data_IF_848894090215
#
_entry.id   IF_848894090215
#
_cell.length_a   1.000
_cell.length_b   1.000
_cell.length_c   1.000
_cell.angle_alpha   90.00
_cell.angle_beta   90.00
_cell.angle_gamma   90.00
#
_symmetry.space_group_name_H-M   'P 1'
#
loop_
_entity.id
_entity.type
_entity.pdbx_description
1 polymer ?
2 polymer ?
3 water ?
#
# COMPACT_ATOMS: atom_id res chain seq x y z
N UNK A 1 25.60 -5.82 20.20
CA UNK A 1 26.34 -6.48 19.13
C UNK A 1 25.42 -6.87 17.97
N UNK A 2 24.12 -6.86 18.21
CA UNK A 2 23.20 -7.17 17.13
C UNK A 2 23.04 -5.94 16.24
N UNK A 3 23.00 -6.15 14.93
CA UNK A 3 22.80 -5.05 13.99
C UNK A 3 21.30 -4.85 13.79
N UNK A 4 20.90 -3.63 13.46
CA UNK A 4 19.48 -3.34 13.30
C UNK A 4 19.25 -2.53 12.04
N UNK A 5 17.98 -2.35 11.71
CA UNK A 5 17.63 -1.64 10.49
C UNK A 5 16.29 -0.92 10.63
N UNK A 6 16.27 0.39 10.41
CA UNK A 6 15.00 1.11 10.42
C UNK A 6 14.48 1.15 8.99
N UNK A 7 13.18 0.99 8.84
CA UNK A 7 12.56 0.88 7.53
C UNK A 7 12.61 2.06 6.59
N UNK A 8 12.48 1.75 5.31
CA UNK A 8 12.31 2.68 4.24
C UNK A 8 10.84 2.45 3.88
N UNK A 9 9.95 3.23 4.48
CA UNK A 9 8.52 2.98 4.34
C UNK A 9 8.02 2.97 2.91
N UNK A 10 6.95 2.17 2.68
CA UNK A 10 6.37 1.91 1.36
C UNK A 10 5.85 3.14 0.62
N UNK A 11 5.24 4.06 1.36
CA UNK A 11 4.67 5.27 0.79
C UNK A 11 5.08 6.50 1.59
N UNK A 12 4.93 7.67 0.99
CA UNK A 12 5.27 8.91 1.68
C UNK A 12 4.34 9.13 2.87
N UNK A 13 3.09 8.69 2.74
CA UNK A 13 2.11 8.88 3.81
C UNK A 13 2.47 8.05 5.05
N UNK A 14 2.81 6.78 4.84
CA UNK A 14 3.20 5.94 5.96
C UNK A 14 4.49 6.47 6.56
N UNK A 15 5.40 6.93 5.71
CA UNK A 15 6.67 7.47 6.18
C UNK A 15 6.42 8.64 7.14
N UNK A 16 5.52 9.54 6.75
CA UNK A 16 5.26 10.71 7.60
C UNK A 16 4.64 10.35 8.96
N UNK A 17 3.87 9.27 9.01
CA UNK A 17 3.27 8.82 10.26
C UNK A 17 4.30 8.15 11.18
N UNK A 18 5.05 7.21 10.62
CA UNK A 18 5.98 6.40 11.40
C UNK A 18 7.42 6.86 11.53
N UNK A 19 7.89 7.75 10.65
CA UNK A 19 9.29 8.18 10.72
C UNK A 19 9.76 8.68 12.08
N UNK A 20 8.94 9.49 12.76
CA UNK A 20 9.32 10.01 14.06
C UNK A 20 9.62 8.91 15.08
N UNK A 21 8.76 7.90 15.12
CA UNK A 21 8.96 6.80 16.03
C UNK A 21 10.24 6.06 15.68
N UNK A 22 10.42 5.74 14.41
CA UNK A 22 11.61 5.02 13.96
C UNK A 22 12.87 5.76 14.35
N UNK A 23 12.88 7.07 14.11
CA UNK A 23 14.04 7.89 14.42
C UNK A 23 14.32 7.91 15.90
N UNK A 24 13.27 8.00 16.70
CA UNK A 24 13.45 8.04 18.14
C UNK A 24 13.93 6.71 18.69
N UNK A 25 13.46 5.62 18.10
CA UNK A 25 13.91 4.30 18.53
C UNK A 25 15.40 4.16 18.19
N UNK A 26 15.77 4.57 16.98
CA UNK A 26 17.17 4.45 16.56
C UNK A 26 18.07 5.23 17.50
N UNK A 27 17.64 6.43 17.86
CA UNK A 27 18.41 7.27 18.75
C UNK A 27 18.67 6.59 20.09
N UNK A 28 17.63 5.99 20.66
CA UNK A 28 17.76 5.30 21.95
C UNK A 28 18.60 4.03 21.87
N UNK A 29 18.54 3.35 20.74
CA UNK A 29 19.34 2.15 20.55
C UNK A 29 20.83 2.50 20.53
N UNK A 30 21.16 3.58 19.85
CA UNK A 30 22.56 4.01 19.67
C UNK A 30 23.17 4.76 20.87
N UNK A 31 22.30 5.34 21.69
CA UNK A 31 22.71 6.14 22.85
C UNK A 31 23.62 5.47 23.88
N UNK A 32 24.37 6.31 24.60
CA UNK A 32 25.27 5.89 25.68
C UNK A 32 24.80 6.53 26.98
N UNK A 33 24.23 5.71 27.86
CA UNK A 33 23.72 6.21 29.14
C UNK A 33 24.44 5.55 30.32
N UNK A 41 20.37 4.03 34.53
CA UNK A 41 19.11 4.06 35.28
C UNK A 41 18.00 4.67 34.44
N UNK A 42 16.81 4.10 34.55
CA UNK A 42 15.64 4.60 33.83
C UNK A 42 14.54 4.99 34.82
N UNK A 43 13.93 6.16 34.62
CA UNK A 43 12.89 6.65 35.52
C UNK A 43 11.62 5.79 35.56
N UNK A 44 10.68 6.13 36.45
CA UNK A 44 9.43 5.36 36.56
C UNK A 44 8.63 5.56 35.28
N UNK A 45 8.46 4.48 34.52
CA UNK A 45 7.74 4.55 33.24
C UNK A 45 6.30 4.03 33.31
N UNK A 46 5.81 3.76 34.52
CA UNK A 46 4.47 3.23 34.67
C UNK A 46 3.39 4.03 33.94
N UNK A 47 3.38 5.33 34.16
CA UNK A 47 2.36 6.21 33.55
C UNK A 47 2.46 6.33 32.01
N UNK A 48 3.64 6.59 31.48
CA UNK A 48 3.75 6.70 30.03
C UNK A 48 3.43 5.36 29.38
N UNK A 49 3.84 4.27 30.02
CA UNK A 49 3.53 2.97 29.45
C UNK A 49 2.01 2.74 29.51
N UNK A 50 1.38 3.14 30.61
CA UNK A 50 -0.08 3.00 30.70
C UNK A 50 -0.77 3.79 29.58
N UNK A 51 -0.23 4.94 29.19
CA UNK A 51 -0.81 5.74 28.11
C UNK A 51 -0.69 5.00 26.78
N UNK A 52 0.41 4.29 26.60
CA UNK A 52 0.57 3.49 25.39
C UNK A 52 -0.46 2.35 25.43
N UNK A 53 -0.57 1.72 26.59
CA UNK A 53 -1.52 0.62 26.77
C UNK A 53 -2.94 1.05 26.41
N UNK A 54 -3.32 2.24 26.87
CA UNK A 54 -4.67 2.75 26.59
C UNK A 54 -4.86 3.03 25.11
N UNK A 55 -3.83 3.56 24.45
CA UNK A 55 -3.89 3.86 23.03
C UNK A 55 -4.03 2.56 22.25
N UNK A 56 -3.21 1.58 22.61
CA UNK A 56 -3.28 0.30 21.94
C UNK A 56 -4.67 -0.34 22.11
N UNK A 57 -5.22 -0.27 23.31
CA UNK A 57 -6.53 -0.87 23.54
C UNK A 57 -7.63 -0.23 22.69
N UNK A 58 -7.56 1.09 22.54
CA UNK A 58 -8.52 1.80 21.71
C UNK A 58 -8.36 1.35 20.27
N UNK A 59 -7.11 1.29 19.82
CA UNK A 59 -6.81 0.91 18.46
C UNK A 59 -7.34 -0.50 18.19
N UNK A 60 -7.08 -1.41 19.12
CA UNK A 60 -7.56 -2.79 18.97
C UNK A 60 -9.08 -2.83 18.86
N UNK A 61 -9.77 -2.04 19.69
CA UNK A 61 -11.23 -2.00 19.66
C UNK A 61 -11.75 -1.59 18.28
N UNK A 62 -11.12 -0.57 17.70
CA UNK A 62 -11.51 -0.11 16.37
C UNK A 62 -11.15 -1.15 15.31
N UNK A 63 -10.00 -1.79 15.48
CA UNK A 63 -9.57 -2.82 14.53
C UNK A 63 -10.56 -3.98 14.52
N UNK A 64 -11.02 -4.39 15.70
CA UNK A 64 -11.98 -5.49 15.78
C UNK A 64 -13.30 -5.11 15.11
N UNK A 65 -13.76 -3.89 15.33
CA UNK A 65 -15.00 -3.41 14.70
C UNK A 65 -14.85 -3.48 13.18
N UNK A 66 -13.70 -3.07 12.68
CA UNK A 66 -13.43 -3.08 11.23
C UNK A 66 -13.41 -4.50 10.68
N UNK A 67 -12.68 -5.38 11.35
CA UNK A 67 -12.58 -6.77 10.91
C UNK A 67 -13.95 -7.44 10.88
N UNK A 68 -14.75 -7.15 11.90
CA UNK A 68 -16.07 -7.74 12.01
C UNK A 68 -17.15 -7.14 11.09
N UNK A 69 -16.88 -6.00 10.47
CA UNK A 69 -17.86 -5.38 9.60
C UNK A 69 -17.46 -5.25 8.13
N UNK A 70 -16.16 -5.29 7.83
CA UNK A 70 -15.70 -5.16 6.45
C UNK A 70 -16.20 -6.24 5.51
N UNK A 71 -16.51 -5.83 4.28
CA UNK A 71 -16.95 -6.78 3.26
C UNK A 71 -15.71 -7.24 2.50
N UNK A 72 -14.60 -6.54 2.73
CA UNK A 72 -13.34 -6.88 2.08
C UNK A 72 -12.77 -8.12 2.76
N UNK A 73 -13.10 -9.29 2.19
CA UNK A 73 -12.65 -10.55 2.75
C UNK A 73 -11.14 -10.65 2.91
N UNK A 74 -10.37 -9.95 2.08
CA UNK A 74 -8.92 -9.98 2.17
C UNK A 74 -8.42 -9.11 3.31
N UNK A 75 -8.99 -7.92 3.43
CA UNK A 75 -8.62 -7.02 4.51
C UNK A 75 -8.95 -7.76 5.80
N UNK A 76 -10.15 -8.34 5.84
CA UNK A 76 -10.59 -9.10 7.01
C UNK A 76 -9.57 -10.12 7.51
N UNK A 77 -8.86 -10.77 6.59
CA UNK A 77 -7.89 -11.80 6.97
C UNK A 77 -6.47 -11.34 7.31
N UNK A 78 -6.03 -10.25 6.67
CA UNK A 78 -4.67 -9.77 6.88
C UNK A 78 -4.49 -8.83 8.08
N UNK A 79 -5.60 -8.25 8.55
CA UNK A 79 -5.54 -7.31 9.65
C UNK A 79 -5.12 -7.85 11.02
N UNK A 80 -5.78 -8.90 11.50
CA UNK A 80 -5.48 -9.42 12.82
C UNK A 80 -4.01 -9.64 13.20
N UNK A 81 -3.23 -10.28 12.34
CA UNK A 81 -1.83 -10.51 12.68
C UNK A 81 -1.08 -9.22 13.03
N UNK A 82 -1.42 -8.13 12.35
CA UNK A 82 -0.75 -6.85 12.62
C UNK A 82 -1.13 -6.32 14.00
N UNK A 83 -2.42 -6.36 14.33
CA UNK A 83 -2.88 -5.87 15.63
C UNK A 83 -2.33 -6.78 16.72
N UNK A 84 -2.20 -8.07 16.41
CA UNK A 84 -1.68 -9.05 17.35
C UNK A 84 -0.23 -8.72 17.70
N UNK A 85 0.55 -8.35 16.68
CA UNK A 85 1.93 -7.96 16.88
C UNK A 85 2.03 -6.70 17.75
N UNK A 86 1.14 -5.74 17.51
CA UNK A 86 1.15 -4.50 18.29
C UNK A 86 0.81 -4.80 19.75
N UNK A 87 -0.27 -5.55 19.97
CA UNK A 87 -0.67 -5.88 21.34
C UNK A 87 0.43 -6.64 22.09
N UNK A 88 1.00 -7.65 21.43
CA UNK A 88 2.06 -8.43 22.07
C UNK A 88 3.25 -7.55 22.47
N UNK A 89 3.63 -6.62 21.58
CA UNK A 89 4.75 -5.73 21.87
C UNK A 89 4.41 -4.83 23.05
N UNK A 90 3.16 -4.38 23.12
CA UNK A 90 2.73 -3.54 24.23
C UNK A 90 2.91 -4.27 25.58
N UNK A 91 2.65 -5.57 25.59
CA UNK A 91 2.80 -6.32 26.85
C UNK A 91 4.24 -6.30 27.35
N UNK A 92 5.19 -6.18 26.42
CA UNK A 92 6.60 -6.12 26.81
C UNK A 92 6.90 -4.78 27.48
N UNK A 93 6.29 -3.70 27.01
CA UNK A 93 6.52 -2.40 27.64
C UNK A 93 5.96 -2.44 29.07
N UNK A 94 4.79 -3.04 29.22
CA UNK A 94 4.14 -3.14 30.52
C UNK A 94 5.03 -3.91 31.49
N UNK A 95 5.57 -5.04 31.03
CA UNK A 95 6.45 -5.85 31.87
C UNK A 95 7.68 -5.04 32.25
N UNK A 96 8.26 -4.32 31.27
CA UNK A 96 9.44 -3.49 31.55
C UNK A 96 9.19 -2.47 32.66
N UNK A 97 8.05 -1.77 32.58
CA UNK A 97 7.75 -0.74 33.58
C UNK A 97 7.65 -1.34 34.97
N UNK A 98 7.07 -2.54 35.04
CA UNK A 98 6.92 -3.22 36.31
C UNK A 98 8.30 -3.59 36.88
N UNK A 99 9.20 -4.03 36.02
CA UNK A 99 10.55 -4.41 36.45
C UNK A 99 11.38 -3.21 36.90
N UNK A 100 11.18 -2.08 36.23
CA UNK A 100 11.93 -0.87 36.51
C UNK A 100 11.53 -0.24 37.84
N UNK A 101 10.37 -0.59 38.35
CA UNK A 101 9.90 -0.03 39.62
C UNK A 101 10.77 -0.55 40.77
N UNK A 102 11.22 -1.79 40.65
CA UNK A 102 12.05 -2.37 41.69
C UNK A 102 13.54 -2.24 41.37
N UNK A 103 13.88 -2.17 40.09
CA UNK A 103 15.28 -2.06 39.69
C UNK A 103 15.43 -1.16 38.45
N UNK A 104 15.64 0.12 38.69
CA UNK A 104 15.77 1.09 37.62
C UNK A 104 16.96 0.81 36.69
N UNK A 105 17.84 -0.09 37.11
CA UNK A 105 19.04 -0.40 36.33
C UNK A 105 18.91 -1.72 35.58
N UNK A 106 17.72 -2.30 35.64
CA UNK A 106 17.47 -3.59 35.01
C UNK A 106 17.83 -3.62 33.53
N UNK A 107 18.70 -4.56 33.16
CA UNK A 107 19.09 -4.74 31.76
C UNK A 107 17.97 -5.43 31.00
N UNK A 108 17.35 -6.43 31.60
CA UNK A 108 16.27 -7.14 30.92
C UNK A 108 15.08 -6.20 30.67
N UNK A 109 14.88 -5.24 31.57
CA UNK A 109 13.80 -4.26 31.42
C UNK A 109 14.07 -3.40 30.19
N UNK A 110 15.30 -2.93 30.06
CA UNK A 110 15.68 -2.11 28.90
C UNK A 110 15.49 -2.91 27.61
N UNK A 111 15.83 -4.20 27.66
CA UNK A 111 15.67 -5.08 26.51
C UNK A 111 14.20 -5.14 26.09
N UNK A 112 13.30 -5.20 27.06
CA UNK A 112 11.87 -5.25 26.76
C UNK A 112 11.40 -3.94 26.14
N UNK A 113 11.88 -2.83 26.69
CA UNK A 113 11.51 -1.51 26.19
C UNK A 113 11.84 -1.42 24.71
N UNK A 114 13.04 -1.85 24.35
CA UNK A 114 13.50 -1.79 22.99
C UNK A 114 12.74 -2.76 22.09
N UNK A 115 12.60 -4.01 22.53
CA UNK A 115 11.89 -5.01 21.75
C UNK A 115 10.42 -4.59 21.59
N UNK A 116 9.83 -4.09 22.66
CA UNK A 116 8.43 -3.67 22.65
C UNK A 116 8.23 -2.47 21.72
N UNK A 117 9.14 -1.51 21.80
CA UNK A 117 9.06 -0.33 20.95
C UNK A 117 9.19 -0.72 19.48
N UNK A 118 10.17 -1.56 19.18
CA UNK A 118 10.37 -2.01 17.81
C UNK A 118 9.19 -2.84 17.31
N UNK A 119 8.64 -3.69 18.18
CA UNK A 119 7.50 -4.53 17.82
C UNK A 119 6.28 -3.65 17.53
N UNK A 120 6.12 -2.56 18.27
CA UNK A 120 4.99 -1.66 18.00
C UNK A 120 5.19 -0.99 16.65
N UNK A 121 6.42 -0.57 16.35
CA UNK A 121 6.71 0.06 15.06
C UNK A 121 6.43 -0.92 13.94
N UNK A 122 6.98 -2.11 14.07
CA UNK A 122 6.79 -3.14 13.04
C UNK A 122 5.34 -3.55 12.85
N UNK A 123 4.58 -3.68 13.94
CA UNK A 123 3.17 -4.06 13.86
C UNK A 123 2.31 -2.95 13.25
N UNK A 124 2.61 -1.69 13.61
CA UNK A 124 1.85 -0.57 13.09
C UNK A 124 2.14 -0.40 11.60
N UNK A 125 3.39 -0.62 11.21
CA UNK A 125 3.75 -0.54 9.80
C UNK A 125 2.98 -1.63 9.04
N UNK A 126 2.97 -2.84 9.57
CA UNK A 126 2.25 -3.96 8.94
C UNK A 126 0.77 -3.59 8.80
N UNK A 127 0.20 -2.97 9.83
CA UNK A 127 -1.20 -2.57 9.82
C UNK A 127 -1.48 -1.55 8.70
N UNK A 128 -0.64 -0.53 8.62
CA UNK A 128 -0.81 0.49 7.60
C UNK A 128 -0.66 -0.10 6.20
N UNK A 129 0.22 -1.09 6.08
CA UNK A 129 0.43 -1.73 4.79
C UNK A 129 -0.82 -2.54 4.38
N UNK A 130 -1.53 -3.09 5.35
CA UNK A 130 -2.73 -3.85 4.98
C UNK A 130 -3.79 -2.93 4.40
N UNK A 131 -3.91 -1.74 4.97
CA UNK A 131 -4.87 -0.79 4.45
C UNK A 131 -4.41 -0.25 3.10
N UNK A 132 -3.09 -0.14 2.96
CA UNK A 132 -2.50 0.32 1.70
C UNK A 132 -2.81 -0.68 0.60
N UNK A 133 -2.72 -1.96 0.93
CA UNK A 133 -2.99 -3.02 -0.04
C UNK A 133 -4.43 -2.97 -0.52
N UNK A 134 -5.35 -2.62 0.38
CA UNK A 134 -6.76 -2.50 0.02
C UNK A 134 -6.95 -1.36 -0.97
N UNK A 135 -6.20 -0.27 -0.78
CA UNK A 135 -6.25 0.87 -1.69
C UNK A 135 -5.72 0.45 -3.07
N UNK A 136 -4.62 -0.29 -3.08
CA UNK A 136 -4.06 -0.76 -4.35
C UNK A 136 -5.03 -1.69 -5.06
N UNK A 137 -5.77 -2.48 -4.29
CA UNK A 137 -6.75 -3.38 -4.90
C UNK A 137 -7.80 -2.61 -5.69
N UNK A 138 -8.11 -1.39 -5.25
CA UNK A 138 -9.08 -0.51 -5.93
C UNK A 138 -8.51 -0.07 -7.28
N UNK A 139 -7.22 0.21 -7.30
CA UNK A 139 -6.56 0.61 -8.54
C UNK A 139 -6.54 -0.59 -9.47
N UNK A 140 -6.17 -1.76 -8.94
CA UNK A 140 -6.13 -2.98 -9.75
C UNK A 140 -7.50 -3.29 -10.36
N UNK A 141 -8.56 -3.04 -9.60
CA UNK A 141 -9.90 -3.28 -10.12
C UNK A 141 -10.18 -2.42 -11.36
N UNK A 142 -9.71 -1.18 -11.36
CA UNK A 142 -9.89 -0.30 -12.49
C UNK A 142 -9.07 -0.82 -13.67
N UNK A 143 -7.86 -1.28 -13.40
CA UNK A 143 -6.97 -1.82 -14.43
C UNK A 143 -7.61 -3.04 -15.08
N UNK A 144 -8.15 -3.93 -14.25
CA UNK A 144 -8.81 -5.13 -14.74
C UNK A 144 -10.08 -4.81 -15.56
N UNK A 145 -10.74 -3.71 -15.21
CA UNK A 145 -11.92 -3.29 -15.97
C UNK A 145 -11.48 -2.86 -17.37
N UNK A 146 -10.31 -2.22 -17.46
CA UNK A 146 -9.78 -1.81 -18.76
C UNK A 146 -9.37 -3.06 -19.57
N UNK A 147 -8.73 -4.04 -18.93
CA UNK A 147 -8.35 -5.27 -19.62
C UNK A 147 -9.61 -5.92 -20.19
N UNK A 148 -10.65 -5.97 -19.36
CA UNK A 148 -11.91 -6.58 -19.79
C UNK A 148 -12.52 -5.83 -20.96
N UNK A 149 -12.49 -4.51 -20.92
CA UNK A 149 -13.05 -3.70 -22.00
C UNK A 149 -12.24 -3.86 -23.28
N UNK A 150 -10.93 -4.10 -23.15
CA UNK A 150 -10.11 -4.35 -24.32
C UNK A 150 -10.58 -5.63 -25.05
N UNK A 151 -11.10 -6.60 -24.29
CA UNK A 151 -11.62 -7.82 -24.92
C UNK A 151 -12.89 -7.55 -25.75
N UNK A 152 -13.56 -6.44 -25.45
CA UNK A 152 -14.78 -6.07 -26.17
C UNK A 152 -14.47 -5.51 -27.56
N UNK A 153 -13.24 -5.05 -27.78
CA UNK A 153 -12.88 -4.48 -29.10
C UNK A 153 -13.23 -5.40 -30.27
N UNK A 154 -13.04 -6.69 -30.10
CA UNK A 154 -13.33 -7.63 -31.19
C UNK A 154 -14.79 -7.72 -31.59
N UNK A 155 -15.69 -7.24 -30.72
CA UNK A 155 -17.12 -7.28 -31.02
C UNK A 155 -17.61 -6.00 -31.68
N UNK A 156 -16.72 -5.03 -31.87
CA UNK A 156 -17.09 -3.77 -32.52
C UNK A 156 -16.97 -3.95 -34.02
N UNK A 157 -18.11 -3.93 -34.71
CA UNK A 157 -18.12 -4.16 -36.14
C UNK A 157 -18.92 -3.14 -36.94
N UNK A 158 -19.33 -2.06 -36.29
CA UNK A 158 -20.02 -0.96 -36.99
C UNK A 158 -19.40 0.35 -36.55
N UNK A 159 -19.51 1.38 -37.39
CA UNK A 159 -18.95 2.67 -37.03
C UNK A 159 -19.70 3.27 -35.85
N UNK A 160 -21.00 3.00 -35.76
CA UNK A 160 -21.78 3.50 -34.64
C UNK A 160 -21.25 2.91 -33.33
N UNK A 161 -20.98 1.61 -33.33
CA UNK A 161 -20.45 0.94 -32.14
C UNK A 161 -19.03 1.42 -31.86
N UNK A 162 -18.25 1.72 -32.90
CA UNK A 162 -16.90 2.25 -32.67
C UNK A 162 -16.95 3.59 -31.94
N UNK A 163 -17.90 4.47 -32.30
CA UNK A 163 -18.04 5.73 -31.58
C UNK A 163 -18.32 5.48 -30.09
N UNK A 164 -19.25 4.57 -29.79
CA UNK A 164 -19.60 4.23 -28.42
C UNK A 164 -18.36 3.71 -27.68
N UNK A 165 -17.66 2.79 -28.34
CA UNK A 165 -16.46 2.19 -27.76
C UNK A 165 -15.40 3.23 -27.42
N UNK A 166 -15.07 4.09 -28.36
CA UNK A 166 -14.03 5.07 -28.09
C UNK A 166 -14.44 6.02 -26.96
N UNK A 167 -15.71 6.41 -26.96
CA UNK A 167 -16.19 7.33 -25.93
C UNK A 167 -16.24 6.69 -24.56
N UNK A 168 -16.09 5.38 -24.51
CA UNK A 168 -16.08 4.67 -23.24
C UNK A 168 -14.66 4.34 -22.79
N UNK A 169 -13.87 3.78 -23.69
CA UNK A 169 -12.50 3.41 -23.38
C UNK A 169 -11.63 4.63 -23.09
N UNK A 170 -11.89 5.73 -23.79
CA UNK A 170 -11.12 6.95 -23.64
C UNK A 170 -11.13 7.46 -22.21
N UNK A 171 -12.31 7.69 -21.66
CA UNK A 171 -12.43 8.20 -20.31
C UNK A 171 -11.94 7.18 -19.29
N UNK A 172 -12.13 5.91 -19.60
CA UNK A 172 -11.70 4.83 -18.72
C UNK A 172 -10.18 4.86 -18.56
N UNK A 173 -9.48 5.05 -19.68
CA UNK A 173 -8.02 5.13 -19.66
C UNK A 173 -7.55 6.36 -18.90
N UNK A 174 -8.26 7.45 -19.06
CA UNK A 174 -7.93 8.69 -18.39
C UNK A 174 -7.97 8.51 -16.87
N UNK A 175 -9.00 7.82 -16.40
CA UNK A 175 -9.20 7.57 -14.98
C UNK A 175 -8.08 6.65 -14.48
N UNK A 176 -7.83 5.58 -15.20
CA UNK A 176 -6.73 4.67 -14.88
C UNK A 176 -5.40 5.42 -14.78
N UNK A 177 -5.10 6.23 -15.80
CA UNK A 177 -3.85 6.99 -15.82
C UNK A 177 -3.71 7.91 -14.60
N UNK A 178 -4.80 8.59 -14.25
CA UNK A 178 -4.79 9.47 -13.10
C UNK A 178 -4.50 8.71 -11.80
N UNK A 179 -5.10 7.55 -11.64
CA UNK A 179 -4.88 6.71 -10.44
C UNK A 179 -3.43 6.27 -10.35
N UNK A 180 -2.84 5.92 -11.49
CA UNK A 180 -1.44 5.49 -11.54
C UNK A 180 -0.49 6.65 -11.28
N UNK A 181 -0.78 7.81 -11.87
CA UNK A 181 0.07 8.98 -11.65
C UNK A 181 0.10 9.32 -10.16
N UNK A 182 -1.08 9.34 -9.54
CA UNK A 182 -1.21 9.66 -8.12
C UNK A 182 -0.49 8.62 -7.28
N UNK A 183 -0.61 7.35 -7.66
CA UNK A 183 0.05 6.30 -6.91
C UNK A 183 1.57 6.37 -7.00
N UNK A 184 2.11 6.54 -8.20
CA UNK A 184 3.56 6.57 -8.30
C UNK A 184 4.14 7.74 -7.49
N UNK A 185 3.39 8.83 -7.39
CA UNK A 185 3.86 9.97 -6.63
C UNK A 185 3.98 9.65 -5.14
N UNK A 186 3.23 8.65 -4.69
CA UNK A 186 3.26 8.26 -3.28
C UNK A 186 4.36 7.27 -2.95
N UNK A 187 4.83 6.52 -3.94
CA UNK A 187 5.86 5.50 -3.71
C UNK A 187 7.23 6.05 -3.40
N UNK A 188 7.97 5.36 -2.54
CA UNK A 188 9.31 5.77 -2.16
C UNK A 188 10.36 5.11 -3.02
N UNK A 189 10.04 3.94 -3.56
CA UNK A 189 11.01 3.20 -4.35
C UNK A 189 11.03 3.61 -5.81
N UNK A 190 12.07 4.38 -6.16
CA UNK A 190 12.21 4.94 -7.50
C UNK A 190 12.09 3.95 -8.65
N UNK A 191 12.63 2.75 -8.46
CA UNK A 191 12.58 1.75 -9.51
C UNK A 191 11.14 1.39 -9.90
N UNK A 192 10.28 1.28 -8.89
CA UNK A 192 8.89 0.94 -9.14
C UNK A 192 8.14 2.10 -9.80
N UNK A 193 8.44 3.33 -9.39
CA UNK A 193 7.78 4.49 -10.01
C UNK A 193 8.12 4.53 -11.50
N UNK A 194 9.39 4.32 -11.84
CA UNK A 194 9.79 4.36 -13.24
C UNK A 194 9.02 3.33 -14.06
N UNK A 195 8.89 2.11 -13.53
CA UNK A 195 8.18 1.06 -14.24
C UNK A 195 6.73 1.42 -14.48
N UNK A 196 6.08 2.00 -13.47
CA UNK A 196 4.68 2.38 -13.60
C UNK A 196 4.50 3.46 -14.65
N UNK A 197 5.32 4.50 -14.58
CA UNK A 197 5.25 5.61 -15.52
C UNK A 197 5.53 5.14 -16.95
N UNK A 198 6.52 4.29 -17.13
CA UNK A 198 6.87 3.80 -18.46
C UNK A 198 5.75 2.97 -19.07
N UNK A 199 5.16 2.10 -18.27
CA UNK A 199 4.06 1.26 -18.75
C UNK A 199 2.84 2.11 -19.08
N UNK A 200 2.52 3.05 -18.21
CA UNK A 200 1.37 3.90 -18.46
C UNK A 200 1.55 4.68 -19.76
N UNK A 201 2.75 5.22 -19.97
CA UNK A 201 2.99 6.00 -21.19
C UNK A 201 2.80 5.13 -22.41
N UNK A 202 3.30 3.92 -22.34
CA UNK A 202 3.20 2.97 -23.46
C UNK A 202 1.72 2.69 -23.80
N UNK A 203 0.93 2.49 -22.75
CA UNK A 203 -0.49 2.19 -22.88
C UNK A 203 -1.24 3.35 -23.51
N UNK A 204 -0.94 4.55 -23.02
CA UNK A 204 -1.60 5.75 -23.54
C UNK A 204 -1.30 5.94 -25.03
N UNK A 205 -0.05 5.64 -25.42
CA UNK A 205 0.37 5.78 -26.81
C UNK A 205 -0.33 4.76 -27.72
N UNK A 206 -0.58 3.57 -27.18
CA UNK A 206 -1.21 2.52 -27.96
C UNK A 206 -2.71 2.75 -28.18
N UNK A 207 -3.32 3.59 -27.34
CA UNK A 207 -4.76 3.84 -27.47
C UNK A 207 -5.21 4.32 -28.84
N UNK A 208 -4.61 5.40 -29.36
CA UNK A 208 -4.99 5.87 -30.69
C UNK A 208 -4.69 4.85 -31.79
N UNK A 209 -3.66 4.04 -31.59
CA UNK A 209 -3.28 3.01 -32.54
C UNK A 209 -4.40 1.97 -32.59
N UNK A 210 -4.94 1.65 -31.42
CA UNK A 210 -6.03 0.70 -31.35
C UNK A 210 -7.28 1.23 -32.03
N UNK A 211 -7.63 2.49 -31.75
CA UNK A 211 -8.83 3.05 -32.36
C UNK A 211 -8.65 3.07 -33.88
N UNK A 212 -7.46 3.45 -34.33
CA UNK A 212 -7.18 3.48 -35.77
C UNK A 212 -7.32 2.09 -36.41
N UNK A 213 -6.84 1.06 -35.72
CA UNK A 213 -6.94 -0.30 -36.22
C UNK A 213 -8.39 -0.78 -36.26
N UNK A 214 -9.18 -0.39 -35.25
CA UNK A 214 -10.58 -0.77 -35.23
C UNK A 214 -11.36 -0.08 -36.35
N UNK A 215 -11.02 1.17 -36.63
CA UNK A 215 -11.70 1.91 -37.70
C UNK A 215 -11.42 1.21 -39.05
N UNK A 216 -10.17 0.80 -39.24
CA UNK A 216 -9.81 0.10 -40.47
C UNK A 216 -10.57 -1.22 -40.57
N UNK A 217 -10.66 -1.94 -39.46
CA UNK A 217 -11.40 -3.21 -39.45
C UNK A 217 -12.86 -2.99 -39.80
N UNK A 218 -13.49 -2.01 -39.16
CA UNK A 218 -14.90 -1.72 -39.40
C UNK A 218 -15.13 -1.37 -40.87
N UNK A 219 -14.29 -0.49 -41.39
CA UNK A 219 -14.37 -0.05 -42.79
C UNK A 219 -14.18 -1.22 -43.75
N UNK A 220 -13.21 -2.06 -43.46
CA UNK A 220 -12.92 -3.21 -44.30
C UNK A 220 -14.07 -4.21 -44.29
N UNK A 221 -14.60 -4.49 -43.10
CA UNK A 221 -15.71 -5.43 -42.97
C UNK A 221 -16.95 -4.97 -43.74
N UNK A 222 -17.28 -3.70 -43.61
CA UNK A 222 -18.47 -3.18 -44.25
C UNK A 222 -18.31 -2.85 -45.74
N UNK A 223 -17.22 -3.33 -46.33
CA UNK A 223 -16.98 -3.12 -47.76
C UNK A 223 -17.25 -4.45 -48.47
N UNK A 224 -16.98 -4.50 -49.77
CA UNK A 224 -17.19 -5.72 -50.54
C UNK A 224 -15.88 -6.26 -51.14
N UNK A 225 -15.74 -7.59 -51.11
CA UNK A 225 -14.58 -8.36 -51.60
C UNK A 225 -13.24 -8.05 -50.95
N UNK A 226 -13.25 -7.32 -49.86
CA UNK A 226 -11.95 -7.03 -49.26
C UNK A 226 -11.67 -8.11 -48.24
N UNK A 227 -10.41 -8.42 -48.06
CA UNK A 227 -10.11 -9.44 -47.07
C UNK A 227 -9.98 -8.76 -45.72
N UNK A 228 -10.61 -9.32 -44.71
CA UNK A 228 -10.57 -8.77 -43.35
C UNK A 228 -9.51 -9.40 -42.45
N UNK A 229 -8.82 -10.42 -42.97
CA UNK A 229 -7.81 -11.11 -42.18
C UNK A 229 -6.70 -10.21 -41.66
N UNK A 230 -6.21 -9.30 -42.52
CA UNK A 230 -5.14 -8.39 -42.11
C UNK A 230 -5.61 -7.38 -41.07
N UNK A 231 -6.80 -6.81 -41.27
CA UNK A 231 -7.33 -5.82 -40.33
C UNK A 231 -7.54 -6.47 -38.97
N UNK A 232 -7.99 -7.72 -38.98
CA UNK A 232 -8.24 -8.44 -37.74
C UNK A 232 -6.92 -8.63 -36.99
N UNK A 233 -5.90 -9.07 -37.72
CA UNK A 233 -4.58 -9.33 -37.15
C UNK A 233 -3.98 -8.09 -36.49
N UNK A 234 -4.05 -6.98 -37.21
CA UNK A 234 -3.53 -5.72 -36.71
C UNK A 234 -4.28 -5.22 -35.48
N UNK A 235 -5.59 -5.37 -35.47
CA UNK A 235 -6.35 -4.97 -34.30
C UNK A 235 -5.94 -5.83 -33.11
N UNK A 236 -5.94 -7.15 -33.31
CA UNK A 236 -5.61 -8.11 -32.26
C UNK A 236 -4.22 -7.90 -31.68
N UNK A 237 -3.27 -7.56 -32.54
CA UNK A 237 -1.89 -7.30 -32.13
C UNK A 237 -1.83 -6.15 -31.12
N UNK A 238 -2.53 -5.07 -31.43
CA UNK A 238 -2.53 -3.89 -30.57
C UNK A 238 -3.19 -4.17 -29.22
N UNK A 239 -4.32 -4.87 -29.24
CA UNK A 239 -4.99 -5.22 -27.99
C UNK A 239 -4.04 -6.04 -27.12
N UNK A 240 -3.29 -6.96 -27.74
CA UNK A 240 -2.38 -7.83 -27.02
C UNK A 240 -1.25 -7.04 -26.34
N UNK A 241 -0.68 -6.09 -27.06
CA UNK A 241 0.37 -5.25 -26.52
C UNK A 241 -0.15 -4.39 -25.36
N UNK A 242 -1.37 -3.87 -25.51
CA UNK A 242 -1.92 -3.03 -24.45
C UNK A 242 -2.20 -3.87 -23.22
N UNK A 243 -2.70 -5.09 -23.43
CA UNK A 243 -3.02 -5.96 -22.30
C UNK A 243 -1.76 -6.37 -21.56
N UNK A 244 -0.69 -6.59 -22.31
CA UNK A 244 0.60 -6.91 -21.70
C UNK A 244 1.06 -5.77 -20.78
N UNK A 245 0.92 -4.54 -21.25
CA UNK A 245 1.34 -3.36 -20.49
C UNK A 245 0.51 -3.18 -19.23
N UNK A 246 -0.79 -3.38 -19.33
CA UNK A 246 -1.67 -3.23 -18.16
C UNK A 246 -1.37 -4.31 -17.12
N UNK A 247 -1.09 -5.52 -17.59
CA UNK A 247 -0.77 -6.59 -16.66
C UNK A 247 0.53 -6.25 -15.93
N UNK A 248 1.45 -5.61 -16.63
CA UNK A 248 2.71 -5.20 -16.00
C UNK A 248 2.46 -4.13 -14.94
N UNK A 249 1.48 -3.26 -15.18
CA UNK A 249 1.12 -2.25 -14.18
C UNK A 249 0.58 -2.95 -12.93
N UNK A 250 -0.32 -3.89 -13.15
CA UNK A 250 -0.91 -4.66 -12.05
C UNK A 250 0.18 -5.37 -11.24
N UNK A 251 1.13 -5.98 -11.93
CA UNK A 251 2.23 -6.66 -11.25
C UNK A 251 3.04 -5.67 -10.41
N UNK A 252 3.45 -4.57 -11.01
CA UNK A 252 4.27 -3.58 -10.33
C UNK A 252 3.59 -2.88 -9.14
N UNK A 253 2.29 -2.65 -9.24
CA UNK A 253 1.55 -2.01 -8.15
C UNK A 253 1.63 -2.80 -6.85
N UNK A 254 1.91 -4.09 -6.97
CA UNK A 254 1.93 -4.98 -5.81
C UNK A 254 3.31 -5.27 -5.22
N UNK A 255 4.34 -4.74 -5.86
CA UNK A 255 5.71 -4.99 -5.41
C UNK A 255 6.04 -4.29 -4.10
N UNK A 256 6.83 -4.98 -3.27
CA UNK A 256 7.32 -4.45 -2.00
C UNK A 256 8.85 -4.56 -2.03
N UNK A 257 9.50 -4.26 -0.91
CA UNK A 257 10.97 -4.31 -0.87
C UNK A 257 11.45 -4.78 0.49
N UNK A 258 12.61 -5.43 0.52
CA UNK A 258 13.18 -5.90 1.77
C UNK A 258 13.45 -4.77 2.74
N UNK A 259 13.86 -3.62 2.21
CA UNK A 259 14.19 -2.50 3.08
C UNK A 259 13.01 -1.88 3.84
N UNK A 260 11.82 -2.38 3.59
CA UNK A 260 10.64 -1.89 4.30
C UNK A 260 10.46 -2.55 5.67
N UNK A 261 11.25 -3.58 5.95
CA UNK A 261 11.17 -4.27 7.24
C UNK A 261 11.95 -3.52 8.31
N UNK A 262 11.47 -3.62 9.55
CA UNK A 262 12.15 -3.04 10.70
C UNK A 262 12.68 -4.19 11.57
N UNK A 263 13.93 -4.07 12.00
CA UNK A 263 14.52 -5.09 12.87
C UNK A 263 15.81 -4.59 13.50
N UNK B 1 16.84 12.48 22.92
CA UNK B 1 15.72 11.54 22.94
C UNK B 1 15.80 10.68 24.20
N UNK B 2 14.69 10.56 24.93
CA UNK B 2 14.66 9.76 26.16
C UNK B 2 13.47 8.81 26.14
N UNK B 3 13.40 7.88 27.08
CA UNK B 3 12.30 6.91 27.11
C UNK B 3 10.92 7.54 27.29
N UNK B 4 10.82 8.52 28.18
CA UNK B 4 9.54 9.19 28.41
C UNK B 4 9.04 9.83 27.12
N UNK B 5 9.92 10.50 26.39
CA UNK B 5 9.53 11.13 25.13
C UNK B 5 9.15 10.11 24.06
N UNK B 6 9.92 9.04 23.95
CA UNK B 6 9.60 8.02 22.95
C UNK B 6 8.23 7.40 23.23
N UNK B 7 7.94 7.14 24.49
CA UNK B 7 6.65 6.56 24.87
C UNK B 7 5.50 7.49 24.53
N UNK B 8 5.70 8.79 24.74
CA UNK B 8 4.69 9.81 24.41
C UNK B 8 4.46 9.76 22.89
N UNK B 9 5.54 9.66 22.14
CA UNK B 9 5.46 9.60 20.68
C UNK B 9 4.69 8.36 20.23
N UNK B 10 4.99 7.22 20.83
CA UNK B 10 4.31 6.00 20.45
C UNK B 10 2.81 6.12 20.69
N UNK B 11 2.44 6.64 21.84
CA UNK B 11 1.02 6.77 22.16
C UNK B 11 0.31 7.66 21.14
N UNK B 12 0.94 8.78 20.78
CA UNK B 12 0.37 9.71 19.82
C UNK B 12 0.24 9.07 18.44
N UNK B 13 1.28 8.34 18.05
CA UNK B 13 1.29 7.66 16.76
C UNK B 13 0.17 6.65 16.67
N UNK B 14 -0.04 5.89 17.75
CA UNK B 14 -1.10 4.89 17.77
C UNK B 14 -2.46 5.56 17.62
N UNK B 15 -2.65 6.68 18.30
CA UNK B 15 -3.90 7.44 18.19
C UNK B 15 -4.08 7.91 16.75
N UNK B 16 -2.98 8.29 16.10
CA UNK B 16 -3.03 8.75 14.71
C UNK B 16 -3.53 7.63 13.79
N UNK B 17 -2.99 6.43 13.98
CA UNK B 17 -3.36 5.28 13.19
C UNK B 17 -4.83 4.93 13.40
N UNK B 18 -5.31 5.03 14.64
CA UNK B 18 -6.70 4.72 14.93
C UNK B 18 -7.58 5.71 14.15
N UNK B 19 -7.16 6.97 14.13
CA UNK B 19 -7.90 8.02 13.43
C UNK B 19 -7.94 7.81 11.92
N UNK B 20 -6.85 7.32 11.36
CA UNK B 20 -6.80 7.02 9.94
C UNK B 20 -7.89 5.98 9.67
N UNK B 21 -7.94 4.94 10.49
CA UNK B 21 -8.94 3.89 10.34
C UNK B 21 -10.37 4.44 10.43
N UNK B 22 -10.62 5.27 11.44
CA UNK B 22 -11.94 5.85 11.66
C UNK B 22 -12.43 6.77 10.54
N UNK B 23 -11.50 7.38 9.80
CA UNK B 23 -11.87 8.28 8.71
C UNK B 23 -11.98 7.56 7.36
N UNK B 24 -11.29 6.42 7.23
CA UNK B 24 -11.32 5.64 6.01
C UNK B 24 -12.69 5.03 5.81
#
# INVERSE_FOLDING_TARGET
HHHHHMPVFHTRTIESILEPVAQQISHLVIMHEEGEVDGKAIPDLTAPVAAVQAAVSNLVRVGKETVQTTEDQILKRDMPPAFIKVENACTKLVQAAQMLQSDPYSVPARDYLIDGSRGILSGTSDLLLTFDEAEVRKIIRVCKGILEYLTVAEVVETMEDLVTYTKNLGPGMTKMAKMIDERQQELTHQEHRVMLVNSMNTVKELLPVLISAMKIFVTTKNSKNQGIEEALKNRNFTVEKMSAEINEIIRVLQLTSWDEDAW
VGWEQLLTTIARTINEVENQILTR
#
